data_IF_620466605426
#
_entry.id   IF_620466605426
#
_cell.length_a   1.000
_cell.length_b   1.000
_cell.length_c   1.000
_cell.angle_alpha   90.00
_cell.angle_beta   90.00
_cell.angle_gamma   90.00
#
_symmetry.space_group_name_H-M   'P 1'
#
loop_
_entity.id
_entity.type
_entity.pdbx_description
1 polymer ?
#
# COMPACT_ATOMS: atom_id res chain seq x y z
N UNK A 1 26.10 1.54 -15.51
CA UNK A 1 26.85 2.59 -16.64
C UNK A 1 26.31 3.77 -17.38
N UNK A 2 25.54 4.54 -17.10
CA UNK A 2 24.81 5.59 -17.59
C UNK A 2 25.58 6.96 -16.97
N UNK A 3 26.00 7.07 -15.53
CA UNK A 3 26.68 7.89 -14.97
C UNK A 3 27.71 8.08 -15.24
N UNK A 4 28.66 6.83 -15.30
CA UNK A 4 29.55 6.74 -15.96
C UNK A 4 30.36 7.02 -17.09
N UNK A 5 29.89 7.38 -18.02
CA UNK A 5 29.46 8.27 -19.56
C UNK A 5 29.40 10.00 -19.34
N UNK A 6 28.91 10.47 -18.19
CA UNK A 6 29.53 11.89 -17.87
C UNK A 6 30.23 12.16 -17.15
N UNK A 7 30.72 13.63 -17.96
CA UNK A 7 31.65 14.36 -17.02
C UNK A 7 31.58 14.99 -15.60
N UNK A 8 31.98 14.31 -14.99
CA UNK A 8 31.81 13.70 -13.16
C UNK A 8 30.62 12.96 -12.39
N UNK A 9 30.71 12.37 -13.44
CA UNK A 9 29.81 11.45 -13.63
C UNK A 9 29.91 11.05 -11.47
N UNK A 10 30.62 10.18 -11.20
CA UNK A 10 31.12 10.02 -9.54
C UNK A 10 30.15 10.92 -8.76
N UNK A 11 30.37 12.52 -8.87
CA UNK A 11 29.70 13.23 -8.47
C UNK A 11 28.41 13.21 -8.81
N UNK A 12 27.44 13.61 -9.55
CA UNK A 12 26.20 13.68 -10.08
C UNK A 12 25.22 12.15 -9.38
N UNK A 13 26.44 11.02 -9.82
CA UNK A 13 25.47 9.88 -9.08
C UNK A 13 25.82 9.82 -7.57
N UNK A 14 26.38 10.74 -6.90
CA UNK A 14 26.38 10.64 -5.52
C UNK A 14 25.20 11.38 -5.05
N UNK A 15 25.30 12.55 -5.50
CA UNK A 15 23.77 13.49 -5.78
C UNK A 15 22.42 12.99 -5.44
N UNK A 16 22.81 11.91 -7.20
CA UNK A 16 21.26 10.72 -7.37
C UNK A 16 20.90 10.26 -6.81
N UNK A 17 21.89 9.20 -5.74
CA UNK A 17 21.56 8.23 -4.75
C UNK A 17 21.40 8.56 -3.71
N UNK A 18 22.05 9.85 -3.03
CA UNK A 18 21.57 10.69 -2.52
C UNK A 18 19.68 11.41 -2.08
N UNK A 19 19.44 11.44 -3.16
CA UNK A 19 18.31 12.04 -3.56
C UNK A 19 17.53 10.44 -3.11
N UNK A 20 17.76 9.73 -4.26
CA UNK A 20 17.20 8.30 -3.54
C UNK A 20 16.56 7.91 -2.22
N UNK A 21 17.89 7.67 -1.44
CA UNK A 21 18.43 7.88 -0.30
C UNK A 21 16.85 8.78 0.62
N UNK A 22 17.09 9.91 0.17
CA UNK A 22 16.14 11.03 1.27
C UNK A 22 14.85 11.00 1.03
N UNK A 23 14.58 10.33 -0.38
CA UNK A 23 12.74 9.81 -1.05
C UNK A 23 12.39 8.54 0.04
N UNK A 24 13.53 7.61 0.13
CA UNK A 24 12.99 6.38 0.56
C UNK A 24 12.84 6.67 2.39
N UNK A 25 13.85 7.52 3.21
CA UNK A 25 13.03 7.78 4.27
C UNK A 25 12.23 8.48 4.25
N UNK A 26 11.69 9.71 3.51
CA UNK A 26 10.57 10.03 3.69
C UNK A 26 9.46 9.33 3.54
N UNK A 27 9.09 8.21 2.62
CA UNK A 27 8.14 7.18 2.20
C UNK A 27 8.46 5.93 3.43
N UNK A 28 9.01 5.94 3.92
CA UNK A 28 9.37 5.05 4.92
C UNK A 28 8.72 4.99 6.31
N UNK A 29 8.83 6.66 6.58
CA UNK A 29 8.28 7.20 7.72
C UNK A 29 6.31 7.52 7.32
N UNK A 30 6.35 7.55 6.41
CA UNK A 30 4.81 7.82 6.04
C UNK A 30 4.26 6.30 6.09
N UNK A 31 4.94 5.70 5.47
CA UNK A 31 4.08 4.02 5.36
C UNK A 31 4.38 3.09 6.55
N UNK A 32 4.93 3.74 8.03
CA UNK A 32 5.44 3.42 9.41
C UNK A 32 4.08 3.88 10.13
N UNK A 33 3.66 5.27 9.74
CA UNK A 33 2.67 5.96 11.01
C UNK A 33 1.24 5.14 10.54
N UNK A 34 0.50 4.72 9.88
CA UNK A 34 -0.78 4.14 9.99
C UNK A 34 -0.26 3.04 10.67
N UNK A 35 -0.07 1.95 10.72
CA UNK A 35 0.15 0.69 11.69
C UNK A 35 1.00 0.60 13.04
N UNK A 36 1.52 2.43 13.03
CA UNK A 36 2.01 2.97 14.50
C UNK A 36 0.46 3.39 15.30
N UNK A 37 -0.22 4.23 14.63
CA UNK A 37 -1.51 4.76 15.02
C UNK A 37 -2.33 4.13 15.12
N UNK A 38 -2.65 2.56 14.44
CA UNK A 38 -3.47 2.13 15.06
C UNK A 38 -3.15 0.98 16.29
N UNK A 39 -2.01 1.15 16.27
CA UNK A 39 -1.51 0.41 17.71
C UNK A 39 -1.56 1.14 18.98
N UNK A 40 -1.30 2.48 18.67
CA UNK A 40 -1.52 3.66 19.63
C UNK A 40 -3.12 3.87 19.85
N UNK A 41 -3.71 4.46 19.08
CA UNK A 41 -5.22 5.08 19.14
C UNK A 41 -6.20 3.24 19.84
N UNK A 42 -6.11 2.29 19.24
CA UNK A 42 -7.03 1.24 18.82
C UNK A 42 -6.36 -0.06 20.18
N UNK A 43 -5.16 -0.12 20.65
CA UNK A 43 -4.33 -0.63 21.21
C UNK A 43 -4.14 -0.04 22.73
N UNK A 44 -4.40 1.67 23.01
CA UNK A 44 -3.56 1.84 24.08
C UNK A 44 -1.85 1.54 24.01
N UNK A 45 -1.40 1.23 23.18
CA UNK A 45 0.21 1.47 22.80
C UNK A 45 0.72 2.19 23.22
N UNK A 46 2.03 2.70 24.61
CA UNK A 46 3.16 3.87 24.54
C UNK A 46 3.38 3.92 22.54
N UNK A 47 3.93 5.32 22.13
CA UNK A 47 4.41 5.67 20.81
C UNK A 47 6.04 4.79 20.63
N UNK A 48 6.45 4.66 21.57
CA UNK A 48 7.87 3.61 21.45
C UNK A 48 7.67 2.61 21.54
N UNK A 49 6.93 1.64 22.45
CA UNK A 49 6.20 0.42 21.83
C UNK A 49 5.96 0.21 20.73
N UNK A 50 5.49 0.85 20.03
CA UNK A 50 4.52 0.51 18.81
C UNK A 50 5.71 0.81 17.65
N UNK A 51 6.38 1.61 17.60
CA UNK A 51 7.64 1.84 16.64
C UNK A 51 8.44 0.58 16.80
N UNK A 52 8.72 0.19 17.87
CA UNK A 52 10.04 -0.96 17.74
C UNK A 52 8.93 -1.94 17.39
N UNK A 53 8.06 -2.22 17.83
CA UNK A 53 7.22 -3.59 17.12
C UNK A 53 7.09 -3.72 15.88
N UNK A 54 6.37 -2.23 15.06
CA UNK A 54 6.83 -2.04 13.65
C UNK A 54 8.34 -2.35 13.31
N UNK A 55 8.85 -1.49 13.45
CA UNK A 55 10.54 -1.53 12.81
C UNK A 55 10.83 -2.80 13.29
N UNK A 56 10.80 -3.93 14.33
CA UNK A 56 11.22 -5.29 14.32
C UNK A 56 10.38 -6.29 13.33
N UNK A 57 8.91 -5.79 13.41
CA UNK A 57 8.43 -6.64 12.14
C UNK A 57 8.50 -6.36 10.59
N UNK A 58 8.97 -4.99 10.23
CA UNK A 58 9.76 -4.71 9.16
C UNK A 58 10.78 -5.52 8.70
N UNK A 59 11.52 -5.08 9.86
CA UNK A 59 13.36 -5.58 9.86
C UNK A 59 12.89 -7.03 9.46
N UNK A 60 12.34 -8.61 9.99
CA UNK A 60 12.07 -9.71 9.44
C UNK A 60 11.74 -9.86 8.80
N UNK A 61 10.60 -9.37 8.22
CA UNK A 61 9.82 -9.54 6.58
C UNK A 61 10.71 -8.84 5.82
N UNK A 62 10.99 -7.69 5.49
CA UNK A 62 12.15 -7.34 4.95
C UNK A 62 13.18 -8.24 4.35
N UNK A 63 13.96 -8.63 5.49
CA UNK A 63 15.20 -9.58 5.30
C UNK A 63 14.68 -10.98 4.72
N UNK A 64 12.81 -11.02 4.83
CA UNK A 64 13.05 -12.45 4.30
C UNK A 64 12.74 -12.34 2.66
N UNK A 65 12.10 -10.80 2.57
CA UNK A 65 12.10 -10.22 0.67
C UNK A 65 13.48 -10.33 0.01
N UNK A 66 14.25 -9.79 0.96
CA UNK A 66 15.75 -9.11 0.66
C UNK A 66 16.29 -10.36 0.07
N UNK A 67 16.54 -11.39 0.77
CA UNK A 67 16.85 -12.99 0.40
C UNK A 67 16.47 -13.53 -0.41
N UNK A 68 15.17 -13.38 -0.73
CA UNK A 68 15.01 -14.01 -2.34
C UNK A 68 14.32 -12.73 -3.15
N UNK A 69 15.10 -12.34 -3.49
CA UNK A 69 14.66 -11.81 -4.46
C UNK A 69 15.15 -12.28 -6.14
N UNK A 70 15.54 -12.78 -6.02
CA UNK A 70 16.24 -13.68 -7.15
C UNK A 70 14.96 -14.66 -7.99
N UNK A 71 14.60 -15.09 -6.85
CA UNK A 71 13.03 -15.94 -6.58
C UNK A 71 11.42 -15.16 -7.17
N UNK A 72 11.95 -13.99 -7.28
CA UNK A 72 10.41 -13.09 -7.79
C UNK A 72 9.51 -12.48 -6.65
N UNK A 73 10.31 -12.97 -5.34
CA UNK A 73 9.44 -12.74 -4.04
C UNK A 73 8.97 -11.19 -4.36
N UNK A 74 9.92 -10.30 -4.56
CA UNK A 74 9.36 -8.67 -4.47
C UNK A 74 8.33 -8.60 -5.71
N UNK A 75 8.13 -9.09 -6.75
CA UNK A 75 7.67 -8.69 -7.71
C UNK A 75 5.93 -9.28 -7.44
N UNK A 76 6.00 -10.25 -6.77
CA UNK A 76 4.58 -11.03 -6.35
C UNK A 76 4.36 -9.82 -5.16
N UNK A 77 4.82 -9.49 -4.19
CA UNK A 77 4.30 -8.38 -2.79
C UNK A 77 4.05 -7.13 -3.74
N UNK A 78 4.66 -6.88 -4.98
CA UNK A 78 4.25 -5.79 -5.54
C UNK A 78 3.07 -5.42 -6.31
N UNK A 79 2.99 -6.98 -6.44
CA UNK A 79 1.85 -7.21 -7.78
C UNK A 79 0.49 -7.21 -6.66
N UNK A 80 0.49 -8.10 -5.61
CA UNK A 80 -0.40 -8.23 -4.76
C UNK A 80 -1.13 -7.08 -3.84
N UNK A 81 0.05 -6.47 -3.07
CA UNK A 81 -0.38 -5.42 -2.45
C UNK A 81 -0.01 -3.63 -2.86
N UNK A 82 0.70 -3.76 -3.84
CA UNK A 82 0.86 -2.35 -4.73
C UNK A 82 0.05 -2.21 -6.01
N UNK A 83 -0.66 -3.07 -6.61
CA UNK A 83 -0.92 -3.00 -7.89
C UNK A 83 -2.80 -3.05 -7.54
N UNK A 84 -2.75 -4.58 -6.72
CA UNK A 84 -4.02 -5.31 -6.73
C UNK A 84 -4.85 -4.43 -5.53
N UNK A 85 -4.25 -4.62 -4.23
CA UNK A 85 -5.10 -4.30 -2.97
C UNK A 85 -4.92 -3.12 -3.17
N UNK A 86 -4.06 -1.88 -3.49
CA UNK A 86 -3.91 -0.51 -3.48
C UNK A 86 -5.33 -0.16 -4.47
N UNK A 87 -5.35 -0.34 -5.46
CA UNK A 87 -7.03 -0.19 -6.35
C UNK A 87 -8.10 -1.04 -5.80
N UNK A 88 -8.40 -2.21 -5.24
CA UNK A 88 -9.38 -2.64 -4.96
C UNK A 88 -9.63 -1.81 -3.09
N UNK A 89 -8.47 -1.98 -2.41
CA UNK A 89 -9.20 -1.34 -1.21
C UNK A 89 -9.12 0.83 -1.20
N UNK A 90 -8.91 0.87 -2.47
CA UNK A 90 -9.33 2.82 -3.31
C UNK A 90 -10.77 2.39 -3.36
N UNK A 91 -11.23 1.74 -4.20
CA UNK A 91 -12.32 0.94 -5.13
C UNK A 91 -13.45 1.06 -3.70
N UNK A 92 -13.07 0.36 -2.33
CA UNK A 92 -13.99 -0.29 -1.56
C UNK A 92 -14.49 1.10 -0.72
N UNK A 93 -12.98 2.30 -0.35
CA UNK A 93 -13.26 3.04 0.34
C UNK A 93 -13.94 4.45 -0.50
N UNK A 94 -13.76 4.63 -1.44
CA UNK A 94 -14.35 5.62 -2.45
C UNK A 94 -16.12 5.03 -2.45
N UNK A 95 -16.32 3.74 -2.55
CA UNK A 95 -17.81 3.76 -2.54
C UNK A 95 -18.16 3.87 -1.06
N UNK A 96 -17.53 3.33 0.36
CA UNK A 96 -17.72 3.15 1.33
C UNK A 96 -18.31 5.05 1.58
N UNK A 97 -16.93 5.59 1.00
CA UNK A 97 -16.95 6.88 1.44
C UNK A 97 -18.43 8.01 0.57
N UNK A 98 -18.42 8.02 -0.49
CA UNK A 98 -19.41 8.47 -1.84
C UNK A 98 -20.72 8.17 -1.60
N UNK A 99 -20.83 7.04 -1.37
CA UNK A 99 -22.34 6.02 -1.43
C UNK A 99 -22.76 5.79 0.24
N UNK A 100 -22.09 4.92 0.40
CA UNK A 100 -22.65 4.38 1.89
C UNK A 100 -22.76 5.43 2.66
N UNK A 101 -21.85 6.21 2.98
CA UNK A 101 -21.79 7.92 3.98
C UNK A 101 -22.67 8.91 3.06
N UNK A 102 -22.39 9.07 1.94
CA UNK A 102 -23.30 9.77 1.50
C UNK A 102 -22.91 11.23 1.16
N UNK A 103 -22.41 11.24 -0.21
CA UNK A 103 -21.11 12.00 -0.96
C UNK A 103 -21.77 13.63 -0.52
N UNK A 104 -22.93 13.94 -0.01
CA UNK A 104 -23.58 15.12 0.11
C UNK A 104 -23.36 15.24 1.33
N UNK A 105 -23.12 14.42 2.91
CA UNK A 105 -22.64 14.48 3.90
C UNK A 105 -21.31 14.54 4.28
N UNK A 106 -20.59 13.90 3.42
CA UNK A 106 -18.81 13.68 3.30
C UNK A 106 -18.69 15.24 2.74
N UNK A 107 -19.20 15.46 1.37
CA UNK A 107 -18.94 17.34 1.04
C UNK A 107 -19.07 18.12 2.14
N UNK A 108 -20.53 18.22 2.78
CA UNK A 108 -20.36 19.33 4.48
C UNK A 108 -19.36 18.83 5.09
N UNK A 109 -18.58 17.74 5.70
CA UNK A 109 -17.67 17.57 6.43
C UNK A 109 -16.48 18.09 5.83
N UNK A 110 -16.05 18.21 4.51
CA UNK A 110 -14.84 18.30 3.78
C UNK A 110 -14.36 19.80 3.87
N UNK A 111 -16.33 20.72 3.78
CA UNK A 111 -16.01 21.89 3.55
C UNK A 111 -16.38 22.78 5.00
N UNK A 112 -16.36 22.22 5.76
CA UNK A 112 -16.52 22.61 7.40
C UNK A 112 -15.90 22.65 8.16
N UNK A 113 -15.26 23.94 8.42
CA UNK A 113 -13.79 24.43 8.93
C UNK A 113 -12.50 24.53 7.91
N UNK A 114 -13.27 24.60 6.68
CA UNK A 114 -12.11 24.62 5.31
C UNK A 114 -12.05 26.03 5.35
N UNK A 115 -10.64 26.48 5.13
CA UNK A 115 -9.92 27.71 4.79
C UNK A 115 -10.14 28.25 3.41
N UNK A 116 -10.72 27.00 2.35
CA UNK A 116 -11.05 27.59 1.01
C UNK A 116 -11.65 26.29 0.94
N UNK A 117 -13.04 26.55 0.43
CA UNK A 117 -14.19 25.90 -0.23
C UNK A 117 -13.52 25.01 -1.26
N UNK A 118 -13.85 23.50 -1.52
CA UNK A 118 -13.65 23.42 -2.71
C UNK A 118 -14.46 23.30 -3.65
N UNK A 119 -13.96 23.36 -4.76
CA UNK A 119 -15.20 23.93 -6.19
C UNK A 119 -15.94 22.22 -6.36
N UNK A 120 -17.44 22.35 -6.63
CA UNK A 120 -18.29 21.47 -6.38
C UNK A 120 -17.88 20.57 -7.99
N UNK A 121 -16.90 20.18 -9.04
CA UNK A 121 -16.21 19.31 -9.74
C UNK A 121 -15.89 18.60 -9.04
N UNK A 122 -15.06 18.79 -8.17
CA UNK A 122 -14.61 18.05 -7.49
C UNK A 122 -15.29 16.81 -6.50
N UNK A 123 -16.38 17.28 -6.05
CA UNK A 123 -17.99 16.82 -6.00
C UNK A 123 -17.94 15.49 -6.41
N UNK A 124 -18.22 15.67 -8.01
CA UNK A 124 -18.53 14.40 -9.03
C UNK A 124 -17.41 13.81 -9.47
N UNK A 125 -16.47 14.37 -9.32
CA UNK A 125 -15.05 13.62 -9.59
C UNK A 125 -14.82 12.24 -9.02
N UNK A 126 -14.50 12.59 -7.06
CA UNK A 126 -15.20 11.95 -6.11
C UNK A 126 -16.37 10.52 -6.68
N UNK A 127 -17.52 10.84 -6.47
CA UNK A 127 -18.55 10.37 -6.70
C UNK A 127 -18.85 9.22 -7.78
N UNK A 128 -18.21 9.89 -8.94
CA UNK A 128 -18.44 9.35 -10.30
C UNK A 128 -17.18 9.01 -11.24
N UNK A 129 -16.00 9.67 -11.87
CA UNK A 129 -14.86 9.97 -12.22
C UNK A 129 -13.81 8.71 -11.71
N UNK A 130 -14.00 9.06 -9.95
CA UNK A 130 -12.47 7.99 -9.20
C UNK A 130 -13.13 7.00 -9.68
N UNK A 131 -14.64 6.42 -9.17
CA UNK A 131 -14.99 4.61 -8.81
C UNK A 131 -14.78 4.57 -10.64
N UNK A 132 -15.17 5.06 -11.26
CA UNK A 132 -15.62 4.71 -12.62
C UNK A 132 -14.25 4.36 -13.43
N UNK A 133 -13.29 4.84 -13.12
CA UNK A 133 -11.96 4.75 -13.39
C UNK A 133 -11.34 3.56 -12.71
N UNK A 134 -10.99 3.48 -11.45
CA UNK A 134 -10.55 2.28 -10.33
C UNK A 134 -11.35 1.02 -11.32
N UNK A 135 -12.86 1.04 -11.52
CA UNK A 135 -12.95 -0.11 -11.80
C UNK A 135 -12.86 -0.07 -13.37
N UNK A 136 -12.58 0.28 -14.31
CA UNK A 136 -11.93 0.15 -15.46
C UNK A 136 -10.69 -0.32 -15.17
N UNK A 137 -10.17 0.58 -14.46
CA UNK A 137 -8.93 -0.28 -14.28
C UNK A 137 -8.30 -1.94 -13.80
N UNK A 138 -9.60 -2.12 -13.32
CA UNK A 138 -9.49 -3.29 -12.54
C UNK A 138 -10.23 -3.92 -13.55
N UNK A 139 -11.01 -3.77 -14.27
CA UNK A 139 -11.18 -4.89 -15.39
C UNK A 139 -10.35 -4.82 -16.44
N UNK A 140 -9.54 -3.67 -16.98
CA UNK A 140 -8.67 -3.93 -17.93
C UNK A 140 -7.38 -4.74 -17.77
N UNK A 141 -6.99 -4.72 -16.03
CA UNK A 141 -5.82 -5.31 -16.15
C UNK A 141 -6.50 -6.59 -15.53
N UNK A 142 -7.44 -7.04 -15.43
CA UNK A 142 -8.02 -8.41 -15.17
C UNK A 142 -8.10 -9.30 -16.24
N UNK A 143 -7.96 -8.87 -17.22
CA UNK A 143 -7.96 -9.84 -18.81
C UNK A 143 -6.51 -9.54 -19.23
N UNK A 144 -6.17 -8.44 -19.01
CA UNK A 144 -4.32 -8.09 -19.48
C UNK A 144 -3.42 -9.17 -18.97
N UNK A 145 -3.17 -9.25 -17.75
CA UNK A 145 -2.25 -9.71 -16.63
C UNK A 145 -2.91 -10.22 -15.78
N UNK A 146 -3.98 -10.20 -15.08
CA UNK A 146 -4.69 -10.59 -14.24
C UNK A 146 -4.50 -12.16 -14.10
N UNK A 147 -5.18 -13.01 -15.37
CA UNK A 147 -5.12 -14.68 -15.03
C UNK A 147 -3.50 -15.27 -15.27
N UNK A 148 -2.95 -14.46 -15.97
CA UNK A 148 -1.98 -15.45 -16.51
C UNK A 148 -0.40 -15.62 -15.08
N UNK A 149 -1.12 -13.95 -14.73
CA UNK A 149 0.31 -14.29 -12.87
C UNK A 149 -0.88 -14.82 -11.64
N UNK A 150 -2.19 -14.87 -11.77
CA UNK A 150 -2.80 -15.75 -10.68
C UNK A 150 -2.23 -17.18 -11.06
N UNK A 151 -2.42 -17.75 -12.48
CA UNK A 151 -1.96 -19.17 -12.79
C UNK A 151 -0.50 -19.60 -12.81
N UNK A 152 -0.22 -18.42 -12.12
CA UNK A 152 2.04 -19.04 -12.57
C UNK A 152 2.19 -19.11 -13.65
N UNK A 153 1.33 -18.70 -14.84
CA UNK A 153 1.95 -19.39 -16.18
C UNK A 153 3.28 -19.34 -16.83
N UNK A 154 4.13 -18.39 -16.17
CA UNK A 154 5.43 -17.90 -16.79
C UNK A 154 6.45 -17.95 -15.44
N UNK A 155 5.72 -18.65 -14.36
CA UNK A 155 7.14 -19.33 -13.04
C UNK A 155 7.95 -20.52 -13.13
N UNK A 156 8.92 -20.29 -13.56
CA UNK A 156 9.83 -21.20 -13.68
C UNK A 156 9.47 -22.39 -12.24
N UNK A 157 9.63 -23.48 -12.44
CA UNK A 157 9.13 -24.99 -11.33
C UNK A 157 9.83 -24.85 -9.90
N UNK A 158 11.28 -23.88 -9.80
CA UNK A 158 11.10 -24.27 -8.76
C UNK A 158 11.57 -22.84 -7.82
N UNK A 159 10.78 -21.31 -8.42
CA UNK A 159 10.48 -19.97 -7.53
C UNK A 159 9.26 -20.50 -7.02
N UNK A 160 7.96 -21.59 -7.40
CA UNK A 160 6.98 -21.53 -7.00
C UNK A 160 6.67 -22.02 -5.62
N UNK A 161 7.52 -23.05 -4.91
CA UNK A 161 7.31 -22.97 -3.31
C UNK A 161 7.79 -21.05 -2.63
N UNK A 162 8.82 -20.78 -3.11
CA UNK A 162 8.78 -19.24 -2.95
C UNK A 162 7.63 -18.41 -2.89
N UNK A 163 7.49 -17.83 -4.30
CA UNK A 163 5.94 -17.39 -4.65
C UNK A 163 4.38 -18.20 -3.85
N UNK A 164 4.13 -19.02 -3.39
CA UNK A 164 3.19 -19.88 -3.31
C UNK A 164 3.67 -19.20 -1.53
N UNK A 165 4.75 -19.51 -0.87
CA UNK A 165 4.76 -19.30 0.60
C UNK A 165 5.22 -17.39 0.89
N UNK A 166 4.92 -16.96 0.12
CA UNK A 166 4.99 -15.20 -0.29
C UNK A 166 3.50 -15.10 -0.30
N UNK A 167 2.73 -15.79 -0.55
CA UNK A 167 1.33 -15.50 -0.88
C UNK A 167 1.02 -16.20 -0.01
N UNK A 168 1.25 -16.91 1.26
CA UNK A 168 0.62 -17.57 2.54
C UNK A 168 1.69 -16.23 3.35
N UNK A 169 2.00 -15.52 3.57
CA UNK A 169 2.49 -14.39 3.98
C UNK A 169 1.55 -13.36 4.43
N UNK A 170 1.21 -13.19 2.71
CA UNK A 170 0.21 -11.95 2.58
C UNK A 170 -0.72 -12.35 3.58
N UNK A 171 -1.26 -13.33 2.97
CA UNK A 171 -3.12 -13.77 3.15
C UNK A 171 -2.86 -14.41 4.77
N UNK A 172 -2.04 -14.34 5.72
CA UNK A 172 -1.65 -14.25 6.97
C UNK A 172 -1.21 -13.09 7.83
N UNK A 173 -1.12 -12.27 6.67
CA UNK A 173 -0.49 -10.82 7.30
C UNK A 173 -2.47 -10.29 7.29
N UNK A 174 -2.88 -10.45 5.94
CA UNK A 174 -4.18 -10.02 6.25
C UNK A 174 -5.21 -10.45 7.61
N UNK A 175 -5.24 -11.79 7.58
CA UNK A 175 -6.11 -12.40 8.51
C UNK A 175 -5.47 -11.89 9.91
N UNK A 176 -4.11 -11.81 10.29
CA UNK A 176 -3.85 -11.03 11.09
C UNK A 176 -4.30 -9.59 11.74
N UNK A 177 -4.38 -8.90 10.62
CA UNK A 177 -4.77 -7.98 10.26
C UNK A 177 -6.45 -7.39 10.89
N UNK A 178 -7.22 -8.34 10.23
CA UNK A 178 -8.31 -8.93 10.23
C UNK A 178 -9.19 -8.84 11.53
N UNK A 179 -8.24 -10.14 12.25
CA UNK A 179 -8.28 -10.41 13.58
C UNK A 179 -8.16 -9.31 15.38
N UNK A 180 -6.93 -8.91 14.62
CA UNK A 180 -6.74 -7.21 15.59
C UNK A 180 -7.57 -6.27 15.56
N UNK A 181 -8.33 -5.95 14.19
CA UNK A 181 -9.37 -5.41 14.14
C UNK A 181 -10.56 -5.78 14.70
N UNK A 182 -10.86 -7.29 14.78
CA UNK A 182 -12.16 -7.70 15.51
C UNK A 182 -11.94 -7.98 16.64
N UNK A 183 -11.02 -8.00 17.15
CA UNK A 183 -10.49 -7.94 19.01
C UNK A 183 -10.32 -6.39 19.31
N UNK A 184 -9.98 -5.97 18.81
CA UNK A 184 -10.31 -4.86 19.08
C UNK A 184 -11.60 -3.83 18.97
N UNK A 185 -12.61 -4.15 17.86
CA UNK A 185 -13.85 -3.75 17.68
C UNK A 185 -15.04 -4.00 18.67
N UNK A 186 -14.57 -5.35 19.64
CA UNK A 186 -15.29 -5.49 20.86
C UNK A 186 -15.20 -4.54 22.18
N UNK A 187 -14.21 -4.05 22.05
CA UNK A 187 -13.63 -2.72 23.13
C UNK A 187 -14.63 -1.51 22.35
N UNK A 188 -15.26 -1.20 21.10
CA UNK A 188 -15.88 -0.37 20.35
C UNK A 188 -17.39 0.43 21.01
N UNK A 189 -17.28 0.04 22.53
CA UNK A 189 -18.54 0.34 23.18
C UNK A 189 -18.83 1.41 24.00
#
# INVERSE_FOLDING_TARGET
MIFQQLPLGQFIGTLWFGLLFFAGITSTVALTQPPMAFLQDEMGWPRKKAAIFVISFLFLFGNFIVFNIEHGVIDELDFWIGTVGLVVFSFLEIIIFAWIFGMDKAWEEINEGAAIRIPRIFYYMIKYVTPVSLAVLLVVWTYQAGFDLLLLRNANPEDIPFLLLTRGIIVGLILLGVFQVRRVSKNWK
#
